data_IF_565142396489
#
_entry.id   IF_565142396489
#
_cell.length_a   1.000
_cell.length_b   1.000
_cell.length_c   1.000
_cell.angle_alpha   90.00
_cell.angle_beta   90.00
_cell.angle_gamma   90.00
#
_symmetry.space_group_name_H-M   'P 1'
#
loop_
_entity.id
_entity.type
_entity.pdbx_description
1 polymer ?
#
# COMPACT_ATOMS: atom_id res chain seq x y z
N UNK A 1 -5.82 2.12 9.57
CA UNK A 1 -4.67 1.73 8.70
C UNK A 1 -3.74 2.06 9.39
N UNK A 2 -2.82 0.99 9.37
CA UNK A 2 -1.52 1.19 10.54
C UNK A 2 -0.04 1.84 10.64
N UNK A 3 0.06 1.43 9.36
CA UNK A 3 1.11 2.16 8.37
C UNK A 3 1.17 2.84 7.17
N UNK A 4 1.31 3.93 6.70
CA UNK A 4 1.48 4.01 5.08
C UNK A 4 2.89 4.43 5.20
N UNK A 5 3.17 3.72 4.09
CA UNK A 5 5.46 4.09 3.28
C UNK A 5 4.83 4.64 1.82
N UNK A 6 4.68 5.65 1.49
CA UNK A 6 4.70 6.13 0.16
C UNK A 6 6.76 6.91 -0.41
N UNK A 7 7.11 5.60 -1.10
CA UNK A 7 8.23 5.82 -1.67
C UNK A 7 8.32 6.49 -3.02
N UNK A 8 9.31 6.94 -3.67
CA UNK A 8 9.91 7.60 -5.21
C UNK A 8 8.96 6.67 -6.15
N UNK A 9 9.39 5.45 -5.83
CA UNK A 9 8.48 4.28 -7.21
C UNK A 9 7.47 3.84 -6.35
N UNK A 10 7.32 3.35 -5.29
CA UNK A 10 6.23 2.25 -5.01
C UNK A 10 5.66 2.63 -3.58
N UNK A 11 4.97 2.11 -3.02
CA UNK A 11 4.17 2.29 -1.52
C UNK A 11 4.15 1.00 -1.20
N UNK A 12 4.09 1.19 0.44
CA UNK A 12 3.28 -0.14 0.98
C UNK A 12 2.10 0.61 2.34
N UNK A 13 1.93 -0.09 2.64
CA UNK A 13 0.47 -0.18 3.73
C UNK A 13 0.25 -1.26 4.36
N UNK A 14 0.15 -1.50 5.75
CA UNK A 14 -0.30 -2.20 6.75
C UNK A 14 -1.58 -2.11 7.25
N UNK A 15 -2.66 -2.81 6.60
CA UNK A 15 -3.66 -2.41 7.15
C UNK A 15 -4.71 -3.83 7.80
N UNK A 16 -5.60 -3.32 8.24
CA UNK A 16 -6.92 -4.47 8.73
C UNK A 16 -7.64 -4.03 8.19
N UNK A 17 -8.23 -5.00 6.97
CA UNK A 17 -9.29 -5.41 6.12
C UNK A 17 -10.80 -6.88 7.12
N UNK A 18 -11.51 -6.10 6.62
CA UNK A 18 -12.96 -7.29 6.57
C UNK A 18 -12.61 -8.57 6.02
N UNK A 19 -12.66 -7.96 4.36
CA UNK A 19 -12.62 -9.07 3.74
C UNK A 19 -11.63 -8.92 2.68
N UNK A 20 -11.43 -9.65 1.52
CA UNK A 20 -10.71 -9.11 0.26
C UNK A 20 -11.66 -8.16 -0.86
N UNK A 21 -13.19 -8.37 -0.54
CA UNK A 21 -13.62 -7.14 -1.89
C UNK A 21 -13.17 -5.49 -1.23
N UNK A 22 -13.18 -5.20 0.23
CA UNK A 22 -13.16 -4.29 1.08
C UNK A 22 -11.87 -3.66 0.55
N UNK A 23 -10.57 -4.78 0.53
CA UNK A 23 -9.34 -4.54 0.30
C UNK A 23 -9.40 -3.68 -1.08
N UNK A 24 -10.00 -4.94 -2.10
CA UNK A 24 -10.02 -4.30 -3.88
C UNK A 24 -10.36 -3.20 -4.28
N UNK A 25 -11.83 -3.26 -3.11
CA UNK A 25 -12.57 -1.46 -3.54
C UNK A 25 -11.63 -0.24 -3.17
N UNK A 26 -11.26 -0.78 -1.90
CA UNK A 26 -10.25 0.52 -1.82
C UNK A 26 -9.01 0.57 -2.15
N UNK A 27 -8.40 -0.33 -3.14
CA UNK A 27 -6.64 -0.51 -3.03
C UNK A 27 -7.33 0.21 -4.95
N UNK A 28 -8.81 -0.21 -5.36
CA UNK A 28 -8.99 0.54 -6.54
C UNK A 28 -9.01 2.15 -6.38
N UNK A 29 -9.56 2.31 -5.47
CA UNK A 29 -9.79 3.82 -5.11
C UNK A 29 -8.74 4.54 -4.74
N UNK A 30 -8.04 4.10 -4.17
CA UNK A 30 -6.61 4.84 -3.71
C UNK A 30 -5.62 4.86 -4.86
N UNK A 31 -5.30 3.22 -5.65
CA UNK A 31 -4.59 3.67 -6.91
C UNK A 31 -4.83 4.25 -8.00
N UNK A 32 -6.58 4.31 -8.12
CA UNK A 32 -7.02 5.44 -9.22
C UNK A 32 -6.94 6.65 -9.04
N UNK A 33 -7.20 7.48 -7.72
CA UNK A 33 -7.15 9.10 -7.69
C UNK A 33 -5.57 9.25 -7.89
N UNK A 34 -4.57 8.00 -7.05
CA UNK A 34 -3.24 8.67 -6.74
C UNK A 34 -2.64 8.79 -8.14
N UNK A 35 -2.71 7.89 -8.82
CA UNK A 35 -2.43 7.55 -10.75
C UNK A 35 -2.72 8.99 -11.40
N UNK A 36 -3.78 9.60 -10.93
CA UNK A 36 -4.80 10.64 -11.81
C UNK A 36 -3.89 11.83 -10.87
N UNK A 37 -3.79 12.52 -9.78
CA UNK A 37 -3.39 13.18 -8.98
C UNK A 37 -1.83 13.32 -9.23
N UNK A 38 -1.32 12.70 -8.72
CA UNK A 38 0.74 12.41 -8.87
C UNK A 38 0.22 12.38 -10.76
N UNK A 39 0.06 11.83 -11.29
CA UNK A 39 0.18 11.85 -12.58
C UNK A 39 0.10 13.33 -13.17
N UNK A 40 -0.71 14.00 -12.63
CA UNK A 40 -0.88 15.15 -13.00
C UNK A 40 -0.09 16.63 -12.84
N UNK A 41 0.68 16.36 -11.03
CA UNK A 41 1.36 17.15 -10.88
C UNK A 41 2.88 16.76 -11.86
N UNK A 42 3.14 15.90 -12.12
CA UNK A 42 4.08 15.02 -12.49
C UNK A 42 4.19 15.11 -14.24
N UNK A 43 3.13 15.39 -14.68
CA UNK A 43 2.82 15.58 -16.47
C UNK A 43 3.05 14.09 -16.98
N UNK A 44 2.89 12.85 -15.53
CA UNK A 44 3.19 11.68 -15.96
C UNK A 44 2.15 11.07 -17.15
N UNK A 45 2.17 10.75 -18.56
CA UNK A 45 1.37 10.54 -19.73
C UNK A 45 0.77 9.09 -20.01
N UNK A 46 2.00 8.32 -19.34
CA UNK A 46 2.07 6.84 -19.73
C UNK A 46 0.98 6.13 -18.30
N UNK A 47 1.37 4.68 -18.84
CA UNK A 47 0.56 4.18 -17.76
C UNK A 47 1.33 4.22 -16.47
N UNK A 48 0.84 5.09 -15.12
CA UNK A 48 1.39 5.22 -13.79
C UNK A 48 1.31 3.61 -13.23
N UNK A 49 1.01 3.07 -13.30
CA UNK A 49 1.24 2.15 -11.91
C UNK A 49 1.71 0.65 -13.53
N UNK A 50 2.83 -0.13 -12.74
CA UNK A 50 3.17 -1.02 -14.04
C UNK A 50 2.87 -2.42 -13.63
N UNK A 51 2.05 -2.38 -12.45
CA UNK A 51 1.37 -3.71 -12.02
C UNK A 51 0.50 -3.37 -11.06
N UNK A 52 -0.92 -4.56 -10.97
CA UNK A 52 -1.67 -4.83 -9.98
C UNK A 52 -0.82 -4.56 -8.61
N UNK A 53 -1.80 -4.24 -7.34
CA UNK A 53 -1.36 -4.15 -5.79
C UNK A 53 -1.07 -5.82 -5.72
N UNK A 54 -0.15 -5.77 -5.05
CA UNK A 54 0.11 -7.17 -4.13
C UNK A 54 -0.35 -7.07 -2.68
N UNK A 55 -1.22 -7.92 -2.37
CA UNK A 55 -1.88 -8.34 -0.68
C UNK A 55 -0.98 -9.57 -0.24
N UNK A 56 0.04 -9.26 0.69
CA UNK A 56 0.58 -10.64 1.72
C UNK A 56 -0.04 -10.44 3.29
N UNK A 57 -0.93 -11.58 3.57
CA UNK A 57 -1.26 -11.88 4.49
C UNK A 57 0.13 -12.00 5.71
N UNK A 58 -0.30 -11.22 6.73
CA UNK A 58 0.67 -10.72 8.04
C UNK A 58 -0.07 -12.14 8.95
N UNK A 59 0.13 -13.05 9.87
CA UNK A 59 -0.01 -14.08 10.63
C UNK A 59 -0.29 -13.06 11.90
N UNK A 60 -1.68 -13.59 12.74
CA UNK A 60 -1.22 -13.12 14.09
C UNK A 60 -0.60 -13.15 15.07
N UNK A 61 0.68 -13.77 14.90
CA UNK A 61 1.68 -13.68 15.55
C UNK A 61 2.40 -12.12 15.74
N UNK A 62 2.56 -11.78 16.79
CA UNK A 62 2.90 -10.55 17.15
C UNK A 62 4.63 -10.87 16.50
N UNK A 63 5.22 -11.42 16.66
CA UNK A 63 6.37 -10.89 15.92
C UNK A 63 6.38 -10.98 14.68
N UNK A 64 5.19 -11.76 13.67
CA UNK A 64 4.98 -11.57 12.37
C UNK A 64 4.19 -10.35 12.48
N UNK A 65 3.75 -9.22 12.83
CA UNK A 65 2.93 -8.17 13.05
C UNK A 65 4.08 -6.95 13.06
N UNK A 66 5.20 -7.37 14.10
CA UNK A 66 6.41 -6.39 14.76
C UNK A 66 7.36 -6.72 13.47
N UNK A 67 7.69 -7.45 13.27
CA UNK A 67 8.58 -7.30 12.20
C UNK A 67 8.04 -7.02 10.90
N UNK A 68 7.17 -7.02 10.22
CA UNK A 68 7.02 -6.42 9.39
C UNK A 68 6.40 -4.45 9.72
N UNK A 69 5.91 -4.75 10.56
CA UNK A 69 5.95 -2.86 11.45
C UNK A 69 7.27 -2.42 11.10
N UNK A 70 8.69 -2.88 10.79
CA UNK A 70 9.89 -2.61 11.48
C UNK A 70 10.14 -2.34 10.24
N UNK A 71 10.22 -3.46 9.13
CA UNK A 71 11.14 -3.33 8.00
C UNK A 71 10.12 -2.54 7.03
N UNK A 72 8.87 -1.83 7.17
CA UNK A 72 8.10 -0.87 7.11
C UNK A 72 8.10 0.24 7.25
N UNK A 73 8.77 0.59 8.37
CA UNK A 73 9.24 1.81 9.06
C UNK A 73 10.98 1.91 8.58
N UNK A 74 11.35 0.72 8.48
CA UNK A 74 12.72 0.86 7.86
C UNK A 74 13.12 1.50 6.59
N UNK A 75 11.73 1.65 5.64
CA UNK A 75 12.16 2.44 3.96
C UNK A 75 12.88 3.77 4.35
N UNK A 76 13.83 4.48 3.06
CA UNK A 76 14.18 5.39 3.07
C UNK A 76 15.53 5.50 3.99
N UNK A 77 16.12 4.69 5.12
CA UNK A 77 16.85 4.22 5.72
C UNK A 77 17.49 2.92 5.49
N UNK A 78 17.09 2.15 4.87
CA UNK A 78 17.51 0.61 4.47
C UNK A 78 17.95 1.01 2.99
N UNK A 79 17.10 1.62 2.56
CA UNK A 79 17.41 2.00 0.96
C UNK A 79 18.96 3.27 0.63
N UNK A 80 19.44 3.50 1.86
CA UNK A 80 19.91 4.92 2.12
C UNK A 80 20.01 6.02 1.32
N UNK A 81 18.54 6.26 1.78
CA UNK A 81 17.77 7.71 0.94
C UNK A 81 18.35 8.63 1.99
N UNK A 82 17.94 8.36 3.61
CA UNK A 82 18.04 9.39 4.94
C UNK A 82 18.37 8.46 5.88
N UNK A 83 18.81 9.33 6.81
CA UNK A 83 19.59 8.82 8.51
C UNK A 83 17.78 8.26 8.88
N UNK A 84 17.05 8.63 9.06
CA UNK A 84 16.00 8.64 9.86
C UNK A 84 14.66 8.27 9.18
N UNK A 85 13.99 7.36 9.21
CA UNK A 85 12.35 7.11 8.92
C UNK A 85 11.66 8.27 9.22
N UNK A 86 11.91 9.06 10.23
CA UNK A 86 11.42 10.67 10.11
C UNK A 86 12.02 11.40 9.42
N UNK A 87 12.70 11.85 8.69
CA UNK A 87 13.72 12.90 8.13
C UNK A 87 12.36 12.38 6.04
N UNK A 88 12.14 11.20 6.00
CA UNK A 88 11.41 11.17 4.54
C UNK A 88 10.68 12.17 4.00
N UNK A 89 10.50 12.60 2.98
CA UNK A 89 10.37 13.74 2.68
C UNK A 89 8.50 13.82 2.14
N UNK A 90 8.97 12.53 1.93
CA UNK A 90 7.31 12.16 1.08
C UNK A 90 5.95 12.00 2.80
N UNK A 91 4.98 10.80 1.93
CA UNK A 91 4.01 9.97 3.15
C UNK A 91 5.14 8.92 3.77
N UNK A 92 5.17 9.09 4.85
CA UNK A 92 5.64 8.50 5.67
C UNK A 92 5.22 8.10 7.39
N UNK A 93 3.89 7.53 8.00
CA UNK A 93 3.62 7.32 9.36
C UNK A 93 4.27 6.85 10.26
N UNK A 94 5.90 7.17 9.85
CA UNK A 94 6.44 7.27 11.27
C UNK A 94 6.29 8.25 12.07
N UNK A 95 6.10 9.68 11.69
CA UNK A 95 6.17 10.73 12.65
C UNK A 95 4.75 10.83 13.36
N UNK A 96 3.56 10.44 12.32
CA UNK A 96 2.53 9.96 13.05
C UNK A 96 2.46 9.49 13.98
N UNK A 97 3.02 8.04 14.10
CA UNK A 97 2.71 7.02 15.24
C UNK A 97 3.35 7.74 16.04
N UNK A 98 4.73 8.35 15.98
CA UNK A 98 5.22 8.62 17.36
C UNK A 98 4.74 9.81 18.06
N UNK A 99 4.11 10.66 17.25
CA UNK A 99 3.60 12.04 17.69
C UNK A 99 2.24 11.46 18.61
N UNK A 100 1.48 10.80 17.62
CA UNK A 100 0.26 10.29 18.19
C UNK A 100 -0.79 10.90 17.55
N UNK A 101 -0.57 11.53 16.28
CA UNK A 101 -1.19 12.33 15.19
C UNK A 101 -2.13 11.84 14.29
N UNK A 102 -2.96 12.15 13.84
CA UNK A 102 -3.39 12.03 12.31
C UNK A 102 -2.51 12.53 11.35
N UNK A 103 -2.37 12.00 10.50
CA UNK A 103 -1.55 12.37 8.94
C UNK A 103 -2.60 12.87 8.45
N UNK A 104 -2.45 14.57 7.88
CA UNK A 104 -3.27 15.61 7.15
C UNK A 104 -3.13 15.54 6.18
N UNK A 105 -4.26 15.88 5.33
CA UNK A 105 -4.18 16.08 3.70
C UNK A 105 -4.74 17.12 3.15
N UNK A 106 -4.65 17.69 2.21
CA UNK A 106 -5.23 18.12 1.09
C UNK A 106 -6.23 17.84 -0.07
N UNK A 107 -7.40 17.20 -0.01
CA UNK A 107 -8.05 16.20 -0.56
C UNK A 107 -8.76 17.39 -2.14
N UNK A 108 -8.47 17.81 -3.24
CA UNK A 108 -8.90 18.35 -4.18
C UNK A 108 -9.69 17.85 -4.73
N UNK A 109 -11.10 18.20 -4.65
CA UNK A 109 -12.82 17.75 -5.17
C UNK A 109 -13.17 17.73 -6.72
N UNK A 110 -11.79 17.21 -7.67
CA UNK A 110 -12.19 17.19 -9.17
C UNK A 110 -13.56 17.14 -9.75
N UNK A 111 -14.23 16.25 -8.85
CA UNK A 111 -16.15 16.20 -9.30
C UNK A 111 -16.87 17.55 -9.03
N UNK A 112 -16.80 18.17 -8.15
CA UNK A 112 -17.30 19.41 -8.31
C UNK A 112 -16.56 20.46 -8.70
N UNK A 113 -14.84 20.67 -9.00
CA UNK A 113 -14.49 21.19 -9.97
C UNK A 113 -15.04 21.46 -11.63
N UNK A 114 -14.90 20.12 -12.40
CA UNK A 114 -15.43 19.62 -13.41
C UNK A 114 -17.06 20.33 -13.54
N UNK A 115 -17.65 19.50 -12.31
CA UNK A 115 -19.45 20.08 -12.48
C UNK A 115 -19.76 21.86 -12.76
N UNK A 116 -18.93 22.40 -11.68
CA UNK A 116 -18.49 24.02 -11.44
C UNK A 116 -17.97 24.67 -13.04
N UNK A 117 -17.24 23.93 -13.81
CA UNK A 117 -16.36 24.40 -15.23
C UNK A 117 -17.33 24.18 -16.20
N UNK A 118 -17.95 23.00 -16.07
CA UNK A 118 -19.86 22.46 -17.12
C UNK A 118 -20.81 23.90 -16.89
N UNK A 119 -20.93 24.13 -15.61
CA UNK A 119 -21.86 24.99 -16.03
C UNK A 119 -21.22 26.99 -16.03
N UNK A 120 -19.94 26.81 -16.61
CA UNK A 120 -19.25 28.06 -16.64
C UNK A 120 -19.25 29.10 -15.65
N UNK A 121 -18.99 28.67 -14.35
CA UNK A 121 -18.66 29.23 -12.94
C UNK A 121 -17.00 28.82 -13.54
N UNK A 122 -16.47 30.50 -13.00
CA UNK A 122 -14.84 30.22 -12.74
C UNK A 122 -14.41 30.26 -11.62
N UNK A 123 -15.00 29.67 -10.67
CA UNK A 123 -14.71 29.39 -9.01
C UNK A 123 -12.97 29.33 -8.71
N UNK A 124 -12.99 29.67 -7.55
CA UNK A 124 -11.30 29.45 -6.65
C UNK A 124 -10.67 27.81 -6.63
N UNK A 125 -9.90 27.45 -7.32
CA UNK A 125 -9.63 26.42 -7.18
C UNK A 125 -9.37 26.03 -5.82
N UNK A 126 -8.66 27.18 -4.48
CA UNK A 126 -8.86 26.69 -3.23
C UNK A 126 -10.64 26.28 -2.50
N UNK A 127 -11.84 26.49 -3.34
CA UNK A 127 -12.69 26.53 -3.14
C UNK A 127 -13.53 24.83 -3.13
N UNK A 128 -11.96 23.60 -3.84
CA UNK A 128 -12.57 22.85 -4.64
C UNK A 128 -11.23 21.83 -2.88
N UNK A 129 -11.00 22.23 -2.19
CA UNK A 129 -9.42 21.83 -1.80
C UNK A 129 -10.16 21.74 0.03
N UNK A 130 -10.63 20.06 0.26
CA UNK A 130 -11.06 19.80 1.57
C UNK A 130 -9.72 19.14 2.15
N UNK A 131 -9.79 19.70 3.95
CA UNK A 131 -8.87 19.06 4.36
C UNK A 131 -9.58 17.83 5.29
N UNK A 132 -8.47 16.56 4.93
CA UNK A 132 -8.63 15.59 5.34
C UNK A 132 -7.65 15.34 6.22
N UNK A 133 -7.85 13.98 7.27
CA UNK A 133 -7.57 13.29 8.65
C UNK A 133 -7.54 11.71 8.30
N UNK A 134 -5.98 11.43 8.38
CA UNK A 134 -5.75 9.58 8.65
C UNK A 134 -5.95 9.09 9.74
N UNK A 135 -6.35 8.91 10.63
CA UNK A 135 -5.84 8.24 11.68
C UNK A 135 -5.38 7.21 11.54
N UNK A 136 -4.16 7.05 11.86
CA UNK A 136 -3.81 5.44 12.23
C UNK A 136 -4.08 4.56 13.66
N UNK A 137 -4.15 3.79 13.31
CA UNK A 137 -4.51 2.74 14.18
C UNK A 137 -3.87 1.46 14.74
N UNK A 138 -3.32 1.35 16.15
CA UNK A 138 -2.77 0.41 16.65
C UNK A 138 -2.55 -0.84 15.48
N UNK A 139 -1.13 -1.54 15.66
CA UNK A 139 -1.17 -2.88 15.77
C UNK A 139 -2.37 -3.56 16.20
N UNK A 140 -2.74 -4.62 15.71
CA UNK A 140 -3.68 -6.03 16.32
C UNK A 140 -2.95 -6.17 17.84
N UNK A 141 -2.18 -6.56 17.55
CA UNK A 141 -0.93 -7.44 18.38
C UNK A 141 -0.82 -6.06 19.78
N UNK A 142 -0.92 -5.07 19.77
CA UNK A 142 -0.71 -3.75 20.44
C UNK A 142 -2.14 -3.22 20.50
N UNK A 143 -2.62 -3.55 20.32
CA UNK A 143 -4.22 -3.11 20.50
C UNK A 143 -4.88 -2.66 21.84
N UNK A 144 -4.14 -3.67 23.19
CA UNK A 144 -4.71 -3.17 23.91
C UNK A 144 -3.82 -1.83 25.01
N UNK A 145 -2.54 -1.83 24.08
CA UNK A 145 -1.46 -1.25 24.58
C UNK A 145 -2.25 0.01 25.28
N UNK A 146 -1.89 1.22 25.81
CA UNK A 146 -2.24 2.51 26.13
C UNK A 146 -1.26 3.54 25.02
N UNK A 147 -1.83 4.51 24.60
CA UNK A 147 -0.97 5.75 23.67
C UNK A 147 0.23 5.78 23.69
N UNK A 148 0.67 5.47 25.29
CA UNK A 148 2.09 6.16 25.70
C UNK A 148 3.07 5.10 25.72
N UNK A 149 2.64 4.15 25.86
CA UNK A 149 3.15 2.58 25.75
C UNK A 149 3.51 2.23 24.60
N UNK A 150 2.20 2.30 23.46
CA UNK A 150 2.40 2.32 22.23
C UNK A 150 3.17 2.88 21.40
N UNK A 151 2.91 4.96 21.82
CA UNK A 151 4.20 5.34 21.35
C UNK A 151 6.02 5.23 21.13
N UNK A 152 5.85 4.61 22.71
CA UNK A 152 7.63 4.28 22.94
C UNK A 152 8.10 3.04 22.69
N UNK A 153 7.35 2.03 22.34
CA UNK A 153 7.62 1.03 21.17
C UNK A 153 7.98 1.10 19.82
N UNK A 154 6.86 2.57 19.30
CA UNK A 154 7.08 2.29 17.79
C UNK A 154 8.92 3.54 17.95
N UNK A 155 8.71 4.24 18.85
CA UNK A 155 10.32 5.00 19.16
C UNK A 155 11.47 3.74 19.33
N UNK A 156 11.36 3.30 20.23
CA UNK A 156 12.05 2.13 20.37
C UNK A 156 12.34 1.28 19.09
N UNK A 157 11.37 0.85 17.94
CA UNK A 157 12.12 0.68 16.49
C UNK A 157 12.25 1.50 15.06
N UNK A 158 12.13 2.97 15.86
CA UNK A 158 12.98 3.76 14.73
C UNK A 158 14.94 4.17 15.41
N UNK A 159 14.48 4.12 16.96
CA UNK A 159 16.08 4.04 17.17
C UNK A 159 17.01 2.34 16.52
N UNK A 160 16.19 1.27 16.51
CA UNK A 160 16.80 0.39 16.48
C UNK A 160 17.01 0.37 14.83
N UNK A 161 16.05 0.85 14.03
CA UNK A 161 16.29 1.56 12.38
C UNK A 161 17.42 1.93 12.38
N UNK A 162 17.65 3.45 12.89
CA UNK A 162 18.64 4.34 12.83
C UNK A 162 20.04 3.96 13.21
N UNK A 163 20.07 3.06 14.57
CA UNK A 163 21.41 2.60 15.16
C UNK A 163 21.76 1.77 13.75
N UNK A 164 20.90 0.72 13.20
CA UNK A 164 21.52 -0.71 12.65
C UNK A 164 21.94 1.15 10.98
N UNK A 165 21.18 1.54 10.31
CA UNK A 165 21.67 2.66 9.45
C UNK A 165 22.58 3.07 9.77
N UNK A 166 23.29 3.63 10.78
CA UNK A 166 24.65 4.14 11.46
C UNK A 166 25.60 2.93 11.03
N UNK A 167 25.11 2.10 11.54
CA UNK A 167 26.11 0.97 11.15
C UNK A 167 26.61 0.49 9.90
N UNK A 168 25.36 0.32 9.25
CA UNK A 168 25.69 0.23 7.41
C UNK A 168 26.49 1.39 6.89
N UNK A 169 26.26 2.61 7.46
CA UNK A 169 26.90 3.23 6.48
C UNK A 169 28.63 3.54 7.07
N UNK A 170 28.76 3.15 8.23
CA UNK A 170 29.97 2.40 8.76
C UNK A 170 30.85 1.72 8.07
N UNK A 171 30.06 0.41 7.67
CA UNK A 171 30.45 -0.84 6.89
C UNK A 171 31.06 -0.71 5.59
N UNK A 172 29.51 0.41 4.79
CA UNK A 172 30.07 0.47 3.50
C UNK A 172 30.45 1.55 3.33
N UNK A 173 30.75 3.04 3.86
CA UNK A 173 31.56 4.08 3.80
C UNK A 173 31.01 4.96 2.98
N UNK A 174 29.52 4.84 2.70
CA UNK A 174 28.51 5.48 2.41
C UNK A 174 27.48 5.99 2.98
N UNK A 175 27.42 7.21 2.93
CA UNK A 175 26.39 8.07 3.20
C UNK A 175 25.20 8.14 2.69
N UNK A 176 24.13 8.11 3.58
CA UNK A 176 22.80 8.43 3.08
C UNK A 176 22.52 9.77 2.23
N UNK A 177 21.65 9.27 1.03
CA UNK A 177 21.42 10.30 -0.15
C UNK A 177 20.81 11.77 0.54
N UNK A 178 20.51 12.15 1.55
CA UNK A 178 19.47 13.09 1.98
C UNK A 178 18.62 13.37 1.71
N UNK A 179 17.57 14.06 2.21
CA UNK A 179 16.19 14.64 1.75
C UNK A 179 16.34 15.78 0.83
N UNK A 180 17.25 16.85 0.91
CA UNK A 180 17.12 17.88 -0.43
C UNK A 180 17.44 16.65 -1.78
N UNK A 181 18.18 15.68 -1.75
CA UNK A 181 18.79 15.28 -3.19
C UNK A 181 18.07 14.17 -3.66
N UNK A 182 17.07 13.49 -2.50
CA UNK A 182 16.12 12.38 -3.02
C UNK A 182 14.70 13.21 -3.45
N UNK A 183 14.75 14.72 -2.86
CA UNK A 183 13.59 15.66 -3.82
C UNK A 183 13.91 16.39 -5.15
N UNK A 184 15.46 16.02 -4.93
CA UNK A 184 15.50 16.79 -6.56
C UNK A 184 15.54 15.55 -7.76
N UNK A 185 15.19 14.66 -7.42
CA UNK A 185 15.52 13.32 -8.15
C UNK A 185 14.15 13.81 -9.67
N UNK A 186 14.54 13.55 -10.77
CA UNK A 186 13.77 13.69 -11.38
C UNK A 186 12.36 12.09 -11.37
N UNK A 187 11.11 12.88 -11.29
CA UNK A 187 10.14 11.41 -11.40
C UNK A 187 9.80 10.92 -12.40
N UNK A 188 10.53 11.25 -13.20
CA UNK A 188 10.78 10.24 -14.75
C UNK A 188 11.47 9.55 -15.23
N UNK A 189 13.18 9.76 -13.91
CA UNK A 189 13.95 9.06 -14.13
C UNK A 189 13.54 7.45 -14.41
N UNK A 190 13.63 6.52 -15.20
CA UNK A 190 13.66 4.86 -14.86
C UNK A 190 14.97 4.27 -15.28
N UNK A 191 15.10 3.43 -13.80
CA UNK A 191 16.55 2.79 -13.50
C UNK A 191 16.68 1.62 -14.72
N UNK A 192 17.52 1.71 -15.49
CA UNK A 192 18.16 0.68 -16.33
C UNK A 192 17.72 -1.18 -16.23
N UNK A 193 17.78 -0.91 -14.19
CA UNK A 193 17.41 -2.32 -13.99
C UNK A 193 16.63 -2.63 -12.49
N UNK A 194 15.32 -3.06 -12.99
CA UNK A 194 14.81 -3.53 -12.05
C UNK A 194 14.85 -4.81 -11.30
N UNK A 195 14.97 -5.20 -10.05
CA UNK A 195 14.66 -6.30 -9.36
C UNK A 195 13.46 -6.99 -9.66
N UNK A 196 13.67 -8.03 -9.85
CA UNK A 196 12.10 -8.77 -10.10
C UNK A 196 12.17 -10.13 -9.03
N UNK A 197 11.59 -10.14 -8.10
CA UNK A 197 11.22 -11.53 -7.10
C UNK A 197 10.06 -11.52 -6.82
N UNK A 198 9.54 -13.14 -6.66
CA UNK A 198 7.87 -13.52 -6.27
C UNK A 198 8.05 -12.97 -4.66
N UNK A 199 6.78 -12.00 -4.86
CA UNK A 199 6.12 -11.75 -3.08
C UNK A 199 6.31 -13.20 -2.49
N UNK A 200 6.65 -13.32 -1.30
CA UNK A 200 6.44 -13.85 -0.21
C UNK A 200 4.48 -14.22 -0.08
N UNK A 201 4.40 -15.50 -0.23
CA UNK A 201 2.68 -15.84 0.20
C UNK A 201 2.10 -14.99 1.27
N UNK A 202 2.93 -15.64 2.10
CA UNK A 202 2.44 -15.27 3.88
C UNK A 202 3.26 -14.25 4.59
N UNK A 203 3.62 -13.94 5.38
CA UNK A 203 4.50 -13.54 6.69
C UNK A 203 3.54 -14.37 7.83
N UNK A 204 4.33 -15.08 8.59
CA UNK A 204 4.72 -15.72 9.55
C UNK A 204 6.17 -16.34 10.12
N UNK A 205 5.74 -16.63 11.31
CA UNK A 205 7.18 -16.35 11.97
C UNK A 205 7.04 -18.18 12.30
N UNK A 206 6.27 -18.52 12.83
CA UNK A 206 6.26 -19.91 13.07
C UNK A 206 5.94 -21.23 11.83
N UNK A 207 6.99 -22.29 11.94
CA UNK A 207 6.54 -22.98 11.25
C UNK A 207 5.27 -23.41 10.31
N UNK A 208 4.48 -24.03 11.52
CA UNK A 208 3.45 -24.49 11.52
C UNK A 208 2.11 -23.15 11.05
N UNK A 209 2.48 -22.10 11.50
CA UNK A 209 1.21 -21.16 10.73
C UNK A 209 1.65 -21.03 9.08
N UNK A 210 2.65 -20.44 9.22
CA UNK A 210 3.02 -20.65 7.51
C UNK A 210 2.64 -21.46 6.73
N UNK A 211 2.46 -23.05 7.25
CA UNK A 211 2.01 -24.39 6.51
C UNK A 211 0.31 -24.06 6.79
N UNK A 212 -0.11 -23.96 7.60
CA UNK A 212 -1.65 -23.39 7.87
C UNK A 212 -2.13 -22.87 7.07
N UNK A 213 -1.74 -21.90 6.84
CA UNK A 213 -1.89 -20.04 6.06
C UNK A 213 -1.70 -21.11 4.35
N UNK A 214 -0.08 -21.37 4.29
CA UNK A 214 -0.11 -21.69 2.54
C UNK A 214 -0.63 -22.85 1.87
N UNK A 215 -1.62 -23.84 3.43
CA UNK A 215 -2.28 -24.99 2.61
C UNK A 215 -3.59 -24.11 2.55
N UNK A 216 -4.03 -23.18 3.36
CA UNK A 216 -5.28 -22.67 3.01
C UNK A 216 -5.66 -21.57 1.69
N UNK A 217 -4.20 -21.47 1.18
CA UNK A 217 -4.00 -19.91 0.11
C UNK A 217 -4.28 -21.50 -1.05
N UNK A 218 -3.58 -22.64 -0.79
CA UNK A 218 -3.54 -23.62 -1.96
C UNK A 218 -4.42 -24.07 -2.22
N UNK A 219 -5.54 -24.45 -1.24
CA UNK A 219 -6.81 -24.73 -1.09
C UNK A 219 -7.93 -23.58 -1.97
N UNK A 220 -7.92 -22.80 -1.34
CA UNK A 220 -8.50 -21.63 -2.34
C UNK A 220 -8.12 -21.28 -3.72
N UNK A 221 -6.99 -21.68 -3.94
CA UNK A 221 -6.45 -20.89 -5.48
C UNK A 221 -6.82 -22.23 -6.25
N UNK A 222 -7.05 -23.80 -5.70
CA UNK A 222 -7.26 -25.00 -6.19
C UNK A 222 -8.85 -24.99 -6.28
N UNK A 223 -9.95 -24.40 -5.74
CA UNK A 223 -11.18 -24.33 -6.14
C UNK A 223 -11.58 -23.18 -6.92
N UNK A 224 -11.07 -22.11 -7.18
CA UNK A 224 -10.77 -20.87 -7.58
C UNK A 224 -10.56 -21.17 -8.86
N UNK A 225 -9.31 -22.23 -9.54
CA UNK A 225 -9.54 -22.65 -10.63
C UNK A 225 -10.13 -23.38 -11.26
N UNK A 226 -11.06 -25.00 -10.19
CA UNK A 226 -11.89 -25.28 -10.89
C UNK A 226 -13.30 -24.93 -11.16
N UNK A 227 -13.35 -23.74 -10.21
CA UNK A 227 -14.99 -22.48 -11.08
C UNK A 227 -14.27 -22.33 -12.07
N UNK A 228 -13.07 -21.70 -12.11
CA UNK A 228 -12.62 -20.83 -13.31
C UNK A 228 -12.99 -21.89 -14.51
N UNK A 229 -12.60 -23.02 -14.29
CA UNK A 229 -12.20 -24.20 -15.62
C UNK A 229 -14.11 -24.40 -15.98
N UNK A 230 -14.69 -24.62 -14.67
CA UNK A 230 -16.30 -24.91 -15.46
C UNK A 230 -17.01 -23.59 -15.86
N UNK A 231 -16.47 -22.70 -15.59
CA UNK A 231 -17.29 -21.36 -16.42
C UNK A 231 -16.72 -21.32 -17.48
N UNK A 232 -15.78 -21.67 -18.00
CA UNK A 232 -14.57 -21.23 -19.32
C UNK A 232 -15.59 -22.76 -20.25
N UNK A 233 -15.86 -23.43 -19.52
CA UNK A 233 -16.48 -24.90 -20.41
C UNK A 233 -18.22 -24.39 -20.55
N UNK A 234 -18.32 -23.22 -20.10
CA UNK A 234 -19.72 -23.06 -20.08
C UNK A 234 -20.68 -23.32 -19.56
N UNK A 235 -20.54 -23.89 -17.95
CA UNK A 235 -21.35 -24.07 -17.15
C UNK A 235 -22.21 -22.63 -16.60
N UNK A 236 -23.23 -22.62 -16.50
CA UNK A 236 -23.97 -21.46 -15.87
C UNK A 236 -24.13 -21.04 -14.56
N UNK A 237 -23.77 -22.01 -13.69
CA UNK A 237 -23.89 -22.19 -12.39
C UNK A 237 -22.97 -22.26 -11.45
N UNK A 238 -21.37 -21.76 -11.64
CA UNK A 238 -20.72 -22.21 -11.24
C UNK A 238 -20.35 -21.31 -9.50
N UNK A 239 -20.54 -21.94 -8.09
CA UNK A 239 -19.82 -21.24 -7.21
C UNK A 239 -18.19 -21.06 -6.74
N UNK A 240 -17.92 -19.98 -7.24
CA UNK A 240 -16.71 -19.62 -6.89
C UNK A 240 -16.43 -19.15 -5.60
N UNK A 241 -15.31 -19.87 -4.71
CA UNK A 241 -15.02 -20.06 -3.31
C UNK A 241 -14.90 -18.31 -2.88
N UNK A 242 -15.20 -18.08 -1.33
CA UNK A 242 -15.55 -16.93 -0.88
C UNK A 242 -14.65 -15.73 -0.80
N UNK A 243 -14.41 -14.83 -1.18
CA UNK A 243 -13.26 -13.78 -1.15
C UNK A 243 -12.62 -13.96 -2.46
N UNK A 244 -13.32 -14.70 -3.64
CA UNK A 244 -13.13 -14.54 -4.92
C UNK A 244 -13.41 -13.49 -5.73
N UNK A 245 -13.07 -12.64 -7.00
CA UNK A 245 -13.12 -12.27 -7.61
C UNK A 245 -13.61 -13.01 -8.47
N UNK A 246 -14.54 -13.32 -9.46
CA UNK A 246 -15.13 -14.24 -10.95
C UNK A 246 -14.55 -13.09 -12.13
N UNK A 247 -14.82 -14.09 -13.40
CA UNK A 247 -14.13 -13.39 -14.34
C UNK A 247 -15.72 -13.02 -14.87
N UNK A 248 -15.84 -11.74 -15.32
CA UNK A 248 -17.12 -11.46 -16.06
C UNK A 248 -17.59 -12.92 -17.06
N UNK A 249 -18.35 -13.18 -16.96
CA UNK A 249 -18.77 -14.18 -17.68
C UNK A 249 -19.18 -13.81 -19.43
N UNK A 250 -18.45 -14.60 -20.24
CA UNK A 250 -18.52 -14.06 -21.79
C UNK A 250 -19.72 -13.80 -22.07
N UNK A 251 -20.18 -12.58 -22.61
CA UNK A 251 -20.80 -11.69 -23.40
C UNK A 251 -21.70 -12.33 -24.04
N UNK A 252 -23.11 -12.67 -23.39
CA UNK A 252 -24.06 -13.38 -24.38
C UNK A 252 -24.61 -12.26 -25.59
N UNK A 253 -23.85 -12.59 -26.71
CA UNK A 253 -24.31 -11.49 -27.86
C UNK A 253 -25.57 -12.77 -28.25
N UNK A 254 -27.05 -12.00 -28.07
CA UNK A 254 -28.12 -12.48 -28.70
C UNK A 254 -28.05 -12.53 -30.19
N UNK A 255 -27.68 -14.19 -30.77
CA UNK A 255 -28.26 -13.46 -32.50
C UNK A 255 -29.29 -12.82 -32.61
N UNK A 256 -29.69 -11.93 -33.11
CA UNK A 256 -30.44 -11.08 -33.98
C UNK A 256 -30.89 -12.22 -34.62
N UNK A 257 -32.36 -12.75 -34.41
CA UNK A 257 -33.60 -13.22 -35.13
C UNK A 257 -33.18 -12.49 -36.31
N UNK A 258 -33.12 -12.82 -37.52
CA UNK A 258 -33.72 -12.37 -39.15
C UNK A 258 -34.86 -12.58 -39.38
#
# INVERSE_FOLDING_TARGET
MHLPVFLSNHYHLLVSVRDAKQLAAFMNYLNSNLAREAGRQVRWREKFWGRRYQAVLVSNEEAAQVSRLAYLLAHGVKEGLVDSPLDWPGVHGARELVEGKPITGRWHDRTLESRARRKGLAPDPEEFIVREELTLTPLPCWSSLDPETYRARIQAEIEAIETWGRQRQKETGKAPLGRDQVCRQDPHHEPNRIKKAPAPLVHAVAPEVRRALRRAYFTFRDAFQRAARLLRDGATDVVFPEGAFPPAPPARIAARSG
#
